data_IF_609096832182
#
_entry.id   IF_609096832182
#
_cell.length_a   1.000
_cell.length_b   1.000
_cell.length_c   1.000
_cell.angle_alpha   90.00
_cell.angle_beta   90.00
_cell.angle_gamma   90.00
#
_symmetry.space_group_name_H-M   'P 1'
#
loop_
_entity.id
_entity.type
_entity.pdbx_description
1 polymer ?
#
# COMPACT_ATOMS: atom_id res chain seq x y z
N UNK A 1 -13.17 -4.60 -29.51
CA UNK A 1 -14.06 -4.22 -28.26
C UNK A 1 -13.66 -3.12 -28.14
N UNK A 2 -14.79 -2.16 -27.20
CA UNK A 2 -14.82 -1.19 -26.70
C UNK A 2 -14.79 -2.02 -25.31
N UNK A 3 -12.95 -1.78 -24.39
CA UNK A 3 -13.01 -2.20 -23.26
C UNK A 3 -12.28 -1.24 -22.40
N UNK A 4 -12.95 -0.90 -21.72
CA UNK A 4 -12.00 0.02 -20.50
C UNK A 4 -10.37 -0.67 -20.28
N UNK A 5 -9.45 0.17 -20.61
CA UNK A 5 -8.52 -0.43 -20.12
C UNK A 5 -8.26 -0.63 -18.63
N UNK A 6 -7.21 -0.97 -18.23
CA UNK A 6 -6.69 -1.33 -17.09
C UNK A 6 -6.58 0.39 -15.93
N UNK A 7 -6.00 1.26 -16.58
CA UNK A 7 -5.73 2.61 -16.71
C UNK A 7 -7.00 3.42 -16.27
N UNK A 8 -7.51 2.84 -17.50
CA UNK A 8 -9.17 4.08 -17.73
C UNK A 8 -9.89 3.49 -16.12
N UNK A 9 -10.05 2.06 -15.85
CA UNK A 9 -10.86 1.47 -14.49
C UNK A 9 -10.50 2.26 -13.48
N UNK A 10 -8.94 2.50 -13.24
CA UNK A 10 -8.49 3.04 -12.08
C UNK A 10 -8.79 4.36 -12.46
N UNK A 11 -8.42 5.05 -13.23
CA UNK A 11 -8.83 6.67 -13.22
C UNK A 11 -10.53 7.10 -13.07
N UNK A 12 -11.23 6.10 -13.13
CA UNK A 12 -12.84 6.32 -12.93
C UNK A 12 -13.12 5.41 -11.48
N UNK A 13 -12.33 4.59 -10.85
CA UNK A 13 -12.73 4.66 -9.44
C UNK A 13 -11.97 5.90 -8.67
N UNK A 14 -11.16 6.53 -9.01
CA UNK A 14 -10.62 7.24 -8.47
C UNK A 14 -11.69 8.88 -8.38
N UNK A 15 -11.95 8.81 -9.79
CA UNK A 15 -13.17 10.14 -9.85
C UNK A 15 -14.63 9.74 -9.11
N UNK A 16 -14.95 8.46 -9.00
CA UNK A 16 -15.99 7.66 -8.13
C UNK A 16 -15.89 8.41 -6.96
N UNK A 17 -14.81 7.72 -6.11
CA UNK A 17 -14.66 7.44 -4.74
C UNK A 17 -13.52 6.82 -4.45
N UNK A 18 -13.35 6.61 -3.16
CA UNK A 18 -11.88 5.65 -2.25
C UNK A 18 -12.39 4.23 -2.43
N UNK A 19 -11.61 3.16 -2.59
CA UNK A 19 -11.81 1.77 -2.76
C UNK A 19 -11.99 1.56 -4.23
N UNK A 20 -11.13 0.12 -4.16
CA UNK A 20 -11.96 -0.49 -5.37
C UNK A 20 -13.62 -0.24 -5.51
N UNK A 21 -13.19 -0.55 -7.40
CA UNK A 21 -14.70 -0.55 -7.64
C UNK A 21 -14.71 -1.93 -8.66
N UNK A 22 -16.14 -2.43 -8.64
CA UNK A 22 -16.46 -3.63 -9.89
C UNK A 22 -16.90 -2.81 -10.74
N UNK A 23 -16.74 -2.88 -12.14
CA UNK A 23 -17.72 -2.04 -13.10
C UNK A 23 -18.30 -3.48 -13.99
N UNK A 24 -20.05 -3.88 -14.07
CA UNK A 24 -19.86 -4.57 -14.32
C UNK A 24 -20.94 -4.16 -15.35
N UNK A 25 -21.08 -4.82 -16.71
CA UNK A 25 -21.84 -4.32 -17.76
C UNK A 25 -23.37 -4.74 -17.96
N UNK A 26 -24.02 -3.89 -17.69
CA UNK A 26 -25.45 -3.52 -17.87
C UNK A 26 -26.15 -3.54 -19.43
N UNK A 27 -25.43 -2.87 -20.41
CA UNK A 27 -26.03 -2.56 -21.12
C UNK A 27 -25.06 -1.66 -22.44
N UNK A 28 -24.76 -2.41 -23.32
CA UNK A 28 -24.22 -1.73 -24.85
C UNK A 28 -24.92 -1.41 -25.72
N UNK A 29 -25.34 -0.52 -26.48
CA UNK A 29 -25.54 0.09 -27.93
C UNK A 29 -25.61 -0.92 -29.15
N UNK A 30 -24.53 -1.16 -28.97
CA UNK A 30 -23.29 -2.33 -29.94
C UNK A 30 -24.41 -3.92 -29.80
N UNK A 31 -24.06 -3.97 -28.40
CA UNK A 31 -24.67 -5.59 -28.20
C UNK A 31 -26.29 -6.20 -28.18
N UNK A 32 -27.19 -4.61 -28.31
CA UNK A 32 -28.70 -4.39 -27.41
C UNK A 32 -29.73 -3.79 -28.85
N UNK A 33 -28.41 -2.97 -29.34
CA UNK A 33 -29.20 -1.55 -30.19
C UNK A 33 -29.39 -0.59 -29.25
N UNK A 34 -29.06 0.51 -30.32
CA UNK A 34 -29.11 1.77 -29.44
C UNK A 34 -30.96 2.26 -29.35
N UNK A 35 -31.37 1.54 -27.88
CA UNK A 35 -33.01 1.80 -27.73
C UNK A 35 -33.44 2.02 -26.56
N UNK A 36 -33.60 3.13 -26.23
CA UNK A 36 -34.49 3.23 -24.82
C UNK A 36 -35.13 2.05 -24.33
N UNK A 37 -35.78 1.71 -24.71
CA UNK A 37 -36.75 0.76 -24.05
C UNK A 37 -36.00 -0.64 -23.65
N UNK A 38 -34.91 -0.94 -23.97
CA UNK A 38 -34.11 -1.86 -23.84
C UNK A 38 -33.03 -1.27 -22.82
N UNK A 39 -32.09 -0.12 -22.85
CA UNK A 39 -31.65 0.18 -21.39
C UNK A 39 -32.48 0.61 -20.28
N UNK A 40 -33.93 0.79 -20.37
CA UNK A 40 -34.97 0.97 -19.41
C UNK A 40 -34.85 -0.76 -18.99
N UNK A 41 -35.21 -1.80 -19.45
CA UNK A 41 -35.59 -3.15 -18.87
C UNK A 41 -33.79 -3.76 -18.42
N UNK A 42 -32.72 -2.87 -18.75
CA UNK A 42 -31.58 -3.43 -18.03
C UNK A 42 -30.82 -2.78 -17.00
N UNK A 43 -31.41 -1.83 -16.81
CA UNK A 43 -30.96 -0.44 -16.18
C UNK A 43 -31.54 0.27 -15.23
N UNK A 44 -32.68 -0.11 -15.37
CA UNK A 44 -33.97 0.69 -13.73
C UNK A 44 -33.24 -0.19 -12.79
N UNK A 45 -33.39 0.37 -11.69
CA UNK A 45 -33.25 -0.21 -10.38
C UNK A 45 -31.91 -0.24 -10.14
N UNK A 46 -30.58 -0.06 -10.91
CA UNK A 46 -29.51 -1.27 -11.28
C UNK A 46 -28.53 0.06 -10.68
N UNK A 47 -28.76 1.20 -9.95
CA UNK A 47 -27.79 2.21 -9.49
C UNK A 47 -26.73 1.47 -8.28
N UNK A 48 -25.61 2.48 -8.31
CA UNK A 48 -25.20 3.41 -9.06
C UNK A 48 -24.53 3.04 -10.57
N UNK A 49 -24.58 3.78 -11.22
CA UNK A 49 -24.05 3.43 -13.02
C UNK A 49 -23.27 4.34 -13.31
N UNK A 50 -22.28 4.07 -14.27
CA UNK A 50 -21.11 4.69 -14.97
C UNK A 50 -21.94 4.76 -16.47
N UNK A 51 -22.08 5.56 -17.28
CA UNK A 51 -22.09 5.69 -18.54
C UNK A 51 -21.36 5.75 -19.22
N UNK A 52 -20.78 5.00 -20.76
CA UNK A 52 -19.81 5.84 -20.99
C UNK A 52 -20.07 5.54 -22.66
N UNK A 53 -20.04 6.35 -23.49
CA UNK A 53 -19.84 6.81 -25.27
C UNK A 53 -18.38 6.60 -25.72
N UNK A 54 -18.32 5.54 -26.31
CA UNK A 54 -17.17 5.24 -27.70
C UNK A 54 -17.51 5.61 -28.87
N UNK A 55 -16.76 6.81 -29.19
CA UNK A 55 -16.81 7.16 -31.07
C UNK A 55 -16.04 6.97 -31.73
N UNK A 56 -16.03 7.19 -33.13
CA UNK A 56 -15.50 7.05 -33.84
C UNK A 56 -14.21 7.56 -34.59
N UNK A 57 -13.50 8.83 -33.24
CA UNK A 57 -12.51 9.60 -32.81
C UNK A 57 -11.47 8.91 -31.80
N UNK A 58 -12.09 7.64 -31.51
CA UNK A 58 -11.42 6.84 -30.56
C UNK A 58 -11.56 7.50 -29.00
N UNK A 59 -12.21 8.75 -29.09
CA UNK A 59 -12.84 9.45 -27.83
C UNK A 59 -13.82 8.66 -26.74
N UNK A 60 -13.59 8.79 -25.44
CA UNK A 60 -14.32 8.20 -24.35
C UNK A 60 -14.97 9.44 -23.16
N UNK A 61 -16.17 9.46 -23.45
CA UNK A 61 -16.98 10.82 -22.33
C UNK A 61 -18.37 9.96 -21.94
N UNK A 62 -18.67 10.54 -20.70
CA UNK A 62 -20.04 10.22 -20.08
C UNK A 62 -20.09 10.77 -19.00
N UNK A 63 -20.36 9.73 -18.15
CA UNK A 63 -21.10 10.06 -16.61
C UNK A 63 -21.13 9.13 -15.41
N UNK A 64 -21.31 9.84 -14.34
CA UNK A 64 -21.12 8.41 -12.78
C UNK A 64 -22.97 9.22 -12.38
N UNK A 65 -23.42 8.10 -11.44
CA UNK A 65 -24.71 8.74 -10.89
C UNK A 65 -24.90 7.72 -9.54
N UNK A 66 -24.61 8.36 -8.57
CA UNK A 66 -25.18 7.31 -7.35
C UNK A 66 -26.55 6.76 -7.18
N UNK A 67 -27.70 7.87 -8.27
CA UNK A 67 -29.07 7.68 -8.21
C UNK A 67 -29.18 5.64 -9.18
N UNK A 68 -30.37 5.55 -9.07
CA UNK A 68 -31.06 4.45 -10.16
C UNK A 68 -31.94 5.11 -11.34
N UNK A 69 -31.56 4.64 -12.33
CA UNK A 69 -32.88 4.80 -13.81
C UNK A 69 -33.64 4.35 -13.20
N UNK A 70 -35.30 5.14 -13.96
CA UNK A 70 -36.39 4.59 -13.87
C UNK A 70 -37.12 5.28 -14.83
N UNK A 71 -37.84 4.02 -15.53
CA UNK A 71 -39.04 4.80 -16.60
C UNK A 71 -40.03 5.60 -15.84
N UNK A 72 -39.55 6.68 -15.71
CA UNK A 72 -41.14 7.74 -15.70
C UNK A 72 -40.63 9.01 -16.03
N UNK A 73 -41.62 10.05 -15.86
CA UNK A 73 -41.94 11.04 -17.19
C UNK A 73 -41.10 12.33 -16.80
N UNK A 74 -39.66 12.84 -17.20
CA UNK A 74 -39.58 14.46 -16.92
C UNK A 74 -38.89 14.20 -15.43
N UNK A 75 -38.62 13.48 -14.37
CA UNK A 75 -38.78 13.77 -13.20
C UNK A 75 -37.35 13.99 -12.48
N UNK A 76 -37.03 15.05 -12.52
CA UNK A 76 -35.58 15.69 -11.42
C UNK A 76 -34.94 14.91 -10.66
N UNK A 77 -33.90 14.27 -10.43
CA UNK A 77 -32.95 13.71 -9.33
C UNK A 77 -32.34 13.96 -8.47
N UNK A 78 -32.14 14.15 -7.63
CA UNK A 78 -31.24 14.57 -6.51
C UNK A 78 -30.12 13.78 -6.85
N UNK A 79 -28.97 14.12 -6.91
CA UNK A 79 -27.72 13.24 -6.59
C UNK A 79 -26.53 14.33 -6.77
N UNK A 80 -25.82 14.11 -5.69
CA UNK A 80 -24.74 14.95 -4.99
C UNK A 80 -22.70 14.28 -5.14
N UNK A 81 -23.44 12.97 -5.77
CA UNK A 81 -22.00 12.29 -5.92
C UNK A 81 -22.33 12.34 -7.52
N UNK A 82 -23.04 12.77 -8.28
CA UNK A 82 -23.38 12.87 -10.00
C UNK A 82 -21.75 13.44 -10.71
N UNK A 83 -21.26 13.19 -11.82
CA UNK A 83 -20.55 13.87 -12.41
C UNK A 83 -20.14 13.63 -13.59
N UNK A 84 -20.30 14.17 -14.63
CA UNK A 84 -19.69 14.05 -16.18
C UNK A 84 -18.31 14.01 -16.53
N UNK A 85 -17.80 13.73 -17.26
CA UNK A 85 -16.16 13.31 -17.25
C UNK A 85 -15.76 12.88 -18.78
N UNK A 86 -14.72 13.64 -19.25
CA UNK A 86 -14.05 13.32 -20.57
C UNK A 86 -12.81 12.14 -20.09
N UNK A 87 -13.07 10.85 -20.82
CA UNK A 87 -11.99 10.09 -20.10
C UNK A 87 -11.27 10.05 -20.94
N UNK A 88 -10.95 10.50 -22.17
CA UNK A 88 -9.84 10.22 -23.29
C UNK A 88 -10.64 11.55 -24.09
N UNK A 89 -9.60 11.84 -25.07
CA UNK A 89 -9.18 12.86 -26.13
C UNK A 89 -8.20 12.63 -27.20
N UNK A 90 -8.19 12.54 -28.43
CA UNK A 90 -6.95 12.28 -29.05
C UNK A 90 -6.16 13.72 -29.11
N UNK A 91 -4.84 12.90 -28.56
CA UNK A 91 -4.01 14.06 -27.88
C UNK A 91 -3.64 14.41 -26.22
N UNK A 92 -4.52 14.02 -25.84
CA UNK A 92 -4.59 14.23 -24.26
C UNK A 92 -5.09 12.93 -23.44
N UNK A 93 -4.21 12.09 -22.55
CA UNK A 93 -4.66 11.32 -21.73
C UNK A 93 -5.13 11.73 -20.29
N UNK A 94 -4.94 12.68 -19.88
CA UNK A 94 -5.93 12.89 -18.66
C UNK A 94 -7.28 13.42 -18.88
N UNK A 95 -8.21 12.28 -18.03
CA UNK A 95 -9.39 12.54 -17.78
C UNK A 95 -10.07 13.95 -17.10
N UNK A 96 -10.73 14.52 -17.25
CA UNK A 96 -11.57 15.75 -16.96
C UNK A 96 -13.05 15.41 -16.64
N UNK A 97 -12.82 15.79 -15.09
CA UNK A 97 -14.21 15.63 -14.14
C UNK A 97 -14.87 16.91 -13.89
N UNK A 98 -16.07 16.71 -14.50
CA UNK A 98 -17.13 17.97 -14.11
C UNK A 98 -18.07 17.56 -13.32
N UNK A 99 -18.10 18.05 -12.50
CA UNK A 99 -18.80 18.19 -11.11
C UNK A 99 -20.18 18.89 -11.13
N UNK A 100 -21.22 18.22 -10.16
CA UNK A 100 -22.39 18.97 -10.39
C UNK A 100 -22.30 20.01 -9.58
N UNK A 101 -23.29 20.93 -9.45
CA UNK A 101 -23.26 22.62 -9.03
C UNK A 101 -24.57 22.38 -8.82
N UNK A 102 -25.67 21.57 -9.30
CA UNK A 102 -26.78 21.97 -8.50
C UNK A 102 -27.73 20.53 -8.57
N UNK A 103 -27.69 19.87 -7.39
CA UNK A 103 -27.63 18.32 -7.00
C UNK A 103 -29.58 17.96 -6.90
N UNK A 104 -29.84 18.89 -6.94
CA UNK A 104 -31.49 18.16 -7.32
C UNK A 104 -31.65 17.95 -8.62
N UNK A 105 -31.32 18.47 -9.46
CA UNK A 105 -31.05 18.58 -10.65
C UNK A 105 -29.81 18.11 -11.79
N UNK A 106 -29.39 16.83 -11.23
CA UNK A 106 -28.49 16.07 -11.04
C UNK A 106 -28.76 14.98 -12.56
N UNK A 107 -30.02 14.17 -12.43
CA UNK A 107 -30.14 13.73 -13.68
C UNK A 107 -31.61 14.04 -14.44
N UNK A 108 -31.92 13.61 -15.37
CA UNK A 108 -33.92 14.08 -15.31
C UNK A 108 -34.05 12.56 -16.02
N UNK A 109 -34.72 11.38 -15.28
CA UNK A 109 -35.56 10.72 -15.68
C UNK A 109 -36.43 10.71 -16.87
N UNK A 110 -36.56 9.89 -18.02
CA UNK A 110 -37.53 9.59 -18.71
C UNK A 110 -37.94 8.63 -19.70
N UNK A 111 -38.59 8.07 -19.67
CA UNK A 111 -38.76 6.90 -20.33
C UNK A 111 -38.33 6.59 -22.00
N UNK A 112 -38.75 7.86 -22.32
CA UNK A 112 -38.50 7.71 -24.20
C UNK A 112 -36.84 7.39 -24.42
N UNK A 113 -35.96 8.22 -23.28
CA UNK A 113 -34.61 8.93 -23.37
C UNK A 113 -33.81 7.39 -22.85
N UNK A 114 -32.84 7.38 -23.33
CA UNK A 114 -31.58 6.56 -22.90
C UNK A 114 -30.81 7.81 -21.60
N UNK A 115 -29.43 7.04 -21.16
CA UNK A 115 -29.11 8.03 -19.79
C UNK A 115 -28.74 9.20 -20.23
N UNK A 116 -29.48 10.32 -19.16
CA UNK A 116 -29.69 11.74 -19.48
C UNK A 116 -29.33 12.21 -18.28
N UNK A 117 -27.99 13.08 -18.02
CA UNK A 117 -27.73 13.94 -16.98
C UNK A 117 -27.78 15.32 -16.85
N UNK A 118 -28.35 16.09 -16.33
CA UNK A 118 -29.01 17.52 -15.62
C UNK A 118 -30.15 17.51 -16.05
N UNK A 119 -30.72 18.47 -15.89
CA UNK A 119 -32.24 19.30 -16.03
C UNK A 119 -32.41 20.25 -17.16
N UNK A 120 -31.73 20.82 -18.31
CA UNK A 120 -32.02 21.33 -19.32
C UNK A 120 -30.55 19.80 -19.75
N UNK A 121 -30.66 19.59 -20.25
CA UNK A 121 -29.80 17.99 -21.03
C UNK A 121 -28.08 18.47 -20.50
N UNK A 122 -27.77 18.28 -20.15
CA UNK A 122 -26.09 18.88 -19.88
C UNK A 122 -24.69 17.65 -20.51
N UNK A 123 -25.95 16.33 -20.28
CA UNK A 123 -25.53 15.05 -21.41
C UNK A 123 -26.81 14.48 -21.39
N UNK A 124 -27.49 14.00 -22.96
CA UNK A 124 -28.45 13.01 -23.35
C UNK A 124 -27.69 12.22 -23.90
N UNK A 125 -28.26 11.18 -23.84
CA UNK A 125 -27.22 10.53 -25.00
C UNK A 125 -28.13 10.10 -26.30
N UNK A 126 -29.20 9.12 -26.04
CA UNK A 126 -30.03 9.48 -27.09
C UNK A 126 -31.59 9.33 -26.40
N UNK A 127 -32.42 9.45 -27.44
CA UNK A 127 -34.17 9.32 -27.50
C UNK A 127 -34.57 8.53 -28.21
N UNK A 128 -35.52 7.55 -27.80
CA UNK A 128 -36.19 6.42 -28.85
C UNK A 128 -35.40 6.10 -29.26
N UNK A 129 -35.22 4.89 -30.25
CA UNK A 129 -34.23 3.74 -30.98
C UNK A 129 -33.79 4.08 -31.95
N UNK A 130 -32.32 4.64 -32.12
CA UNK A 130 -31.76 4.39 -33.20
C UNK A 130 -31.49 3.58 -34.18
N UNK A 131 -31.58 3.33 -35.25
CA UNK A 131 -31.15 2.06 -35.91
C UNK A 131 -29.53 2.57 -36.65
N UNK A 132 -28.76 1.29 -35.88
CA UNK A 132 -27.49 1.74 -36.97
C UNK A 132 -26.99 1.84 -38.13
N UNK A 133 -26.00 2.54 -38.54
CA UNK A 133 -25.77 2.77 -39.92
C UNK A 133 -24.97 1.58 -40.02
N UNK A 134 -24.62 1.44 -42.02
CA UNK A 134 -24.16 0.21 -42.52
C UNK A 134 -22.71 0.17 -42.22
N UNK A 135 -22.01 0.69 -41.39
CA UNK A 135 -20.70 0.52 -40.86
C UNK A 135 -20.90 0.07 -39.31
N UNK A 136 -22.05 -0.15 -38.41
CA UNK A 136 -22.24 -0.29 -37.30
C UNK A 136 -22.39 0.69 -36.31
N UNK A 137 -22.20 1.83 -36.35
CA UNK A 137 -21.85 3.08 -36.20
C UNK A 137 -23.45 3.71 -35.55
N UNK A 138 -23.50 4.57 -34.57
CA UNK A 138 -25.06 5.18 -34.45
C UNK A 138 -25.01 6.95 -34.22
N UNK A 139 -25.32 7.24 -34.92
CA UNK A 139 -25.52 8.80 -34.91
C UNK A 139 -26.59 9.32 -33.72
N UNK A 140 -26.26 9.64 -32.65
CA UNK A 140 -26.93 9.86 -31.70
C UNK A 140 -27.41 11.07 -31.70
N UNK A 141 -28.73 11.38 -31.40
CA UNK A 141 -29.92 12.33 -31.74
C UNK A 141 -29.70 13.01 -30.10
N UNK A 142 -28.90 13.39 -29.70
CA UNK A 142 -28.60 14.17 -27.95
C UNK A 142 -29.73 15.70 -28.54
N UNK A 143 -30.01 16.15 -27.48
CA UNK A 143 -30.29 17.49 -27.23
C UNK A 143 -29.46 18.21 -25.52
N UNK A 144 -28.85 19.15 -25.94
CA UNK A 144 -28.47 19.67 -24.68
C UNK A 144 -28.66 21.76 -24.12
N UNK A 145 -29.04 21.88 -23.34
CA UNK A 145 -28.90 22.92 -22.77
C UNK A 145 -27.87 22.78 -21.65
N UNK A 146 -26.62 23.49 -21.07
CA UNK A 146 -26.02 22.71 -20.04
C UNK A 146 -26.12 23.90 -18.65
N UNK A 147 -26.55 23.26 -17.87
CA UNK A 147 -27.38 24.12 -16.57
C UNK A 147 -26.51 22.93 -14.85
N UNK A 148 -26.76 22.38 -15.28
CA UNK A 148 -26.66 21.36 -13.86
C UNK A 148 -25.26 21.15 -13.16
N UNK A 149 -23.87 21.12 -14.06
CA UNK A 149 -22.47 20.32 -14.06
C UNK A 149 -22.24 21.88 -14.11
N UNK A 150 -21.07 21.73 -13.35
CA UNK A 150 -19.94 22.83 -13.24
C UNK A 150 -18.83 23.08 -13.99
N UNK A 151 -18.20 24.37 -14.80
CA UNK A 151 -17.41 24.19 -15.63
C UNK A 151 -17.40 23.40 -17.30
N UNK A 152 -18.90 23.55 -17.35
CA UNK A 152 -18.88 22.76 -18.57
C UNK A 152 -18.94 23.26 -19.75
N UNK A 153 -19.00 23.39 -20.58
CA UNK A 153 -18.35 23.68 -22.23
C UNK A 153 -20.40 23.39 -22.23
N UNK A 154 -20.53 23.94 -23.85
CA UNK A 154 -22.43 23.85 -24.59
C UNK A 154 -22.61 22.68 -24.27
N UNK A 155 -21.44 21.59 -24.54
CA UNK A 155 -22.28 20.45 -23.96
C UNK A 155 -20.63 19.51 -23.89
N UNK A 156 -20.80 18.25 -22.80
CA UNK A 156 -20.02 17.36 -23.02
C UNK A 156 -19.68 16.86 -24.37
N UNK A 157 -20.51 16.54 -25.35
CA UNK A 157 -20.81 16.33 -26.13
C UNK A 157 -20.45 17.10 -27.33
N UNK A 158 -19.99 18.12 -27.28
CA UNK A 158 -19.35 19.64 -28.11
C UNK A 158 -17.91 19.40 -27.78
N UNK A 159 -17.10 19.36 -26.84
CA UNK A 159 -15.53 18.51 -26.59
C UNK A 159 -15.27 17.91 -27.26
N UNK A 160 -15.92 16.58 -27.86
CA UNK A 160 -15.89 15.54 -28.73
C UNK A 160 -16.01 16.18 -30.02
N UNK A 161 -15.17 15.00 -31.17
CA UNK A 161 -14.77 15.81 -32.10
C UNK A 161 -16.16 15.65 -32.59
N UNK A 162 -16.65 16.67 -33.36
CA UNK A 162 -18.31 17.20 -33.97
C UNK A 162 -19.06 16.08 -35.07
N UNK A 163 -18.28 15.77 -36.39
CA UNK A 163 -18.58 14.85 -36.86
C UNK A 163 -18.54 13.20 -36.35
N UNK A 164 -18.00 12.80 -35.14
CA UNK A 164 -17.82 11.71 -34.34
C UNK A 164 -18.92 10.87 -34.27
N UNK A 165 -18.88 9.73 -34.73
CA UNK A 165 -20.44 8.86 -34.28
C UNK A 165 -20.20 7.73 -33.38
N UNK A 166 -21.01 7.53 -32.13
CA UNK A 166 -20.74 6.42 -31.37
C UNK A 166 -20.82 4.96 -32.12
N UNK A 167 -19.53 4.29 -31.56
CA UNK A 167 -19.27 3.18 -31.73
C UNK A 167 -19.91 2.24 -31.07
N UNK A 168 -20.16 3.06 -29.71
CA UNK A 168 -20.43 2.19 -28.53
C UNK A 168 -21.38 3.03 -27.43
N UNK A 169 -22.36 2.24 -27.03
CA UNK A 169 -22.86 3.08 -25.62
C UNK A 169 -23.32 2.25 -24.28
N UNK A 170 -22.15 2.37 -23.54
CA UNK A 170 -22.02 1.51 -22.18
C UNK A 170 -22.43 1.86 -20.96
N UNK A 171 -23.04 0.94 -20.52
CA UNK A 171 -23.95 1.45 -18.94
C UNK A 171 -22.90 -0.01 -18.21
N UNK A 172 -22.21 0.40 -17.26
CA UNK A 172 -21.60 -0.12 -16.55
C UNK A 172 -22.81 0.28 -14.87
N UNK A 173 -23.22 -0.88 -13.86
CA UNK A 173 -23.21 -1.25 -12.69
C UNK A 173 -21.91 -1.42 -11.76
N UNK A 174 -21.82 -0.43 -11.06
CA UNK A 174 -20.67 0.35 -10.34
C UNK A 174 -21.07 -0.59 -9.09
N UNK A 175 -20.25 -1.21 -8.10
CA UNK A 175 -20.44 -1.76 -6.78
C UNK A 175 -18.83 -1.11 -6.53
N UNK A 176 -18.99 -1.29 -5.33
CA UNK A 176 -17.79 -1.07 -4.16
C UNK A 176 -17.35 -2.87 -4.12
N UNK A 177 -16.23 -3.02 -4.95
CA UNK A 177 -15.71 -4.08 -4.91
C UNK A 177 -15.78 -4.96 -3.75
N UNK A 178 -15.86 -6.16 -3.42
CA UNK A 178 -16.10 -6.98 -2.72
C UNK A 178 -14.93 -7.92 -2.49
N UNK A 179 -14.08 -7.28 -1.71
CA UNK A 179 -12.49 -8.12 -1.92
C UNK A 179 -12.92 -9.40 -0.87
N UNK A 180 -13.13 -10.76 -2.17
CA UNK A 180 -12.97 -11.92 -1.73
C UNK A 180 -12.13 -12.25 -1.21
N UNK A 181 -11.96 -12.18 0.11
CA UNK A 181 -10.70 -12.98 0.80
C UNK A 181 -10.58 -14.21 0.45
N UNK A 182 -9.53 -14.98 0.54
CA UNK A 182 -8.87 -15.82 -0.27
C UNK A 182 -9.33 -17.34 0.92
N UNK A 183 -9.79 -18.51 0.86
CA UNK A 183 -10.80 -19.27 1.50
C UNK A 183 -9.65 -19.36 2.42
N UNK A 184 -8.33 -19.96 2.38
CA UNK A 184 -7.13 -20.04 2.76
C UNK A 184 -6.43 -19.22 3.02
N UNK A 185 -5.43 -19.29 4.00
CA UNK A 185 -3.97 -18.23 4.30
C UNK A 185 -3.06 -18.50 3.13
N UNK A 186 -2.47 -17.81 2.51
CA UNK A 186 -1.18 -18.20 1.80
C UNK A 186 -0.05 -18.26 2.43
N UNK A 187 -0.34 -17.95 3.72
CA UNK A 187 0.54 -18.64 5.07
C UNK A 187 0.05 -19.72 5.86
N UNK A 188 0.61 -20.12 6.45
CA UNK A 188 0.33 -21.33 7.74
C UNK A 188 0.22 -20.77 9.13
N UNK A 189 0.97 -19.90 8.93
CA UNK A 189 1.07 -18.58 10.32
C UNK A 189 1.43 -17.22 10.21
N UNK A 190 1.27 -16.43 10.84
CA UNK A 190 0.53 -16.67 12.09
C UNK A 190 -1.02 -16.75 12.13
N UNK A 191 -1.26 -17.33 13.32
CA UNK A 191 -2.51 -17.56 13.86
C UNK A 191 -3.18 -16.32 14.34
N UNK A 192 -4.51 -15.91 14.05
CA UNK A 192 -4.76 -14.85 14.70
C UNK A 192 -5.25 -15.07 15.80
N UNK A 193 -5.46 -15.85 16.96
CA UNK A 193 -6.05 -15.99 18.37
C UNK A 193 -5.28 -15.88 19.43
N UNK A 194 -5.63 -15.61 21.15
CA UNK A 194 -5.06 -15.83 22.07
C UNK A 194 -4.05 -16.44 22.29
N UNK A 195 -4.19 -17.85 22.22
CA UNK A 195 -3.41 -18.89 22.53
C UNK A 195 -1.73 -18.75 21.61
N UNK A 196 -1.82 -18.55 20.32
CA UNK A 196 -0.99 -18.26 19.59
C UNK A 196 -0.49 -16.98 20.09
N UNK A 197 -1.14 -15.73 19.95
CA UNK A 197 -0.20 -14.64 20.84
C UNK A 197 0.37 -15.45 22.23
N UNK A 198 -0.23 -15.68 23.06
CA UNK A 198 0.88 -16.13 24.61
C UNK A 198 2.11 -16.96 24.24
N UNK A 199 1.77 -18.22 23.43
CA UNK A 199 2.74 -18.70 22.65
C UNK A 199 4.14 -18.22 22.22
N UNK A 200 3.45 -17.28 21.43
CA UNK A 200 4.51 -16.17 20.63
C UNK A 200 5.65 -15.61 21.43
N UNK A 201 4.60 -14.93 22.32
CA UNK A 201 5.11 -13.77 23.05
C UNK A 201 6.03 -14.94 24.51
N UNK A 202 5.62 -15.87 24.76
CA UNK A 202 6.70 -16.96 25.56
C UNK A 202 8.07 -17.54 24.56
N UNK A 203 7.70 -17.45 23.47
CA UNK A 203 8.86 -18.03 22.55
C UNK A 203 9.80 -16.83 22.44
N UNK A 204 9.35 -15.50 22.01
CA UNK A 204 10.27 -14.80 21.99
C UNK A 204 10.57 -13.99 23.05
N UNK A 205 10.17 -13.94 24.37
CA UNK A 205 11.07 -13.55 25.65
C UNK A 205 11.36 -14.73 26.33
N UNK A 206 11.67 -16.04 25.83
CA UNK A 206 12.39 -16.78 26.53
C UNK A 206 13.85 -17.15 25.30
N UNK A 207 13.78 -16.25 24.01
CA UNK A 207 14.42 -16.41 23.71
C UNK A 207 16.13 -16.16 23.53
N UNK A 208 16.88 -17.12 23.31
CA UNK A 208 18.22 -17.07 23.55
C UNK A 208 19.24 -17.31 22.46
N UNK A 209 19.76 -16.52 22.24
CA UNK A 209 20.69 -16.85 20.99
C UNK A 209 21.25 -17.90 20.66
N UNK A 210 21.26 -19.03 19.73
CA UNK A 210 22.02 -20.10 19.97
C UNK A 210 22.44 -21.25 21.44
N UNK A 211 21.19 -21.09 22.25
CA UNK A 211 21.39 -22.04 23.68
C UNK A 211 21.37 -23.16 23.05
N UNK A 212 20.78 -23.74 22.71
CA UNK A 212 20.63 -25.57 22.18
C UNK A 212 21.64 -24.97 21.70
N UNK A 213 22.84 -24.88 20.84
CA UNK A 213 24.44 -25.17 20.47
C UNK A 213 25.03 -24.70 21.12
N UNK A 214 24.91 -24.27 22.98
CA UNK A 214 25.99 -24.05 24.03
C UNK A 214 26.41 -23.00 23.88
N UNK A 215 25.97 -22.02 23.53
CA UNK A 215 26.82 -20.36 23.16
C UNK A 215 26.15 -19.68 24.71
N UNK A 216 26.79 -19.46 25.36
CA UNK A 216 26.82 -18.77 26.87
C UNK A 216 26.42 -17.47 26.82
N UNK A 217 25.84 -17.16 27.93
CA UNK A 217 25.41 -15.48 28.00
C UNK A 217 26.57 -14.86 27.88
N UNK A 218 27.88 -14.89 28.45
CA UNK A 218 28.73 -13.94 28.21
C UNK A 218 29.04 -13.58 26.49
N UNK A 219 28.93 -14.67 25.86
CA UNK A 219 29.56 -14.54 24.43
C UNK A 219 28.58 -14.26 23.58
N UNK A 220 27.65 -13.92 23.63
CA UNK A 220 26.86 -13.02 23.04
C UNK A 220 25.10 -12.73 23.98
N UNK A 221 25.18 -11.83 24.81
CA UNK A 221 23.81 -11.05 25.34
C UNK A 221 22.43 -10.91 24.41
N UNK A 222 22.49 -10.26 22.76
CA UNK A 222 21.85 -9.69 22.40
C UNK A 222 22.21 -9.96 20.96
N UNK A 223 20.56 -9.81 20.36
CA UNK A 223 20.98 -10.01 19.10
C UNK A 223 20.54 -8.38 18.41
N UNK A 224 21.42 -7.91 17.15
CA UNK A 224 21.03 -6.32 16.84
C UNK A 224 20.62 -6.30 15.56
N UNK A 225 19.03 -5.98 15.94
CA UNK A 225 18.60 -6.32 14.24
C UNK A 225 18.03 -4.67 13.56
N UNK A 226 18.82 -4.18 12.19
CA UNK A 226 19.01 -2.87 11.95
C UNK A 226 17.80 -2.84 10.76
N UNK A 227 16.86 -1.77 11.27
CA UNK A 227 15.82 -0.55 10.38
C UNK A 227 16.44 -0.10 9.44
N UNK A 228 16.26 -0.09 7.94
CA UNK A 228 16.79 0.58 7.10
C UNK A 228 15.58 0.83 5.75
N UNK A 229 15.30 2.18 5.84
CA UNK A 229 14.78 2.61 4.70
C UNK A 229 14.03 3.95 4.71
N UNK A 230 13.18 4.56 3.57
CA UNK A 230 12.91 5.50 3.22
C UNK A 230 12.46 6.50 4.67
N UNK A 231 12.43 7.53 4.74
CA UNK A 231 12.03 8.84 5.73
C UNK A 231 10.17 8.16 5.37
N UNK A 232 9.58 8.57 6.51
CA UNK A 232 8.57 8.00 6.82
C UNK A 232 7.62 6.67 6.33
N UNK A 233 8.41 5.72 5.91
CA UNK A 233 8.29 4.42 6.13
C UNK A 233 7.72 3.70 7.77
N UNK A 234 7.94 4.16 8.32
CA UNK A 234 8.02 3.79 9.87
C UNK A 234 8.38 2.77 10.62
N UNK A 235 10.06 3.09 10.41
CA UNK A 235 10.71 2.43 11.32
C UNK A 235 10.84 2.11 12.91
N UNK A 236 10.38 3.64 13.07
CA UNK A 236 10.45 4.14 14.72
C UNK A 236 8.82 3.60 15.31
N UNK A 237 8.00 3.40 14.44
CA UNK A 237 6.51 3.28 14.65
C UNK A 237 6.48 1.89 15.06
N UNK A 238 7.46 0.66 14.06
CA UNK A 238 7.74 -0.71 14.75
C UNK A 238 7.89 -1.17 15.76
N UNK A 239 9.22 0.01 16.16
CA UNK A 239 9.95 -0.07 17.39
C UNK A 239 8.48 -0.21 18.38
N UNK A 240 7.68 1.28 18.41
CA UNK A 240 7.14 1.32 19.40
C UNK A 240 6.14 0.17 19.54
N UNK A 241 5.85 -0.35 17.98
CA UNK A 241 4.80 -1.42 18.29
C UNK A 241 5.26 -2.66 18.71
N UNK A 242 6.71 -3.24 18.33
CA UNK A 242 6.86 -4.31 19.32
C UNK A 242 7.02 -4.02 20.78
N UNK A 243 7.40 -2.84 21.24
CA UNK A 243 7.78 -2.81 22.57
C UNK A 243 6.55 -2.43 23.13
N UNK A 244 4.92 -1.91 22.77
CA UNK A 244 3.93 -1.93 23.06
C UNK A 244 3.23 -3.37 23.14
N UNK A 245 3.60 -4.20 22.69
CA UNK A 245 3.23 -5.80 22.67
C UNK A 245 3.53 -6.40 23.74
N UNK A 246 4.97 -6.45 24.61
CA UNK A 246 5.31 -6.43 25.76
C UNK A 246 4.77 -5.97 26.68
N UNK A 247 4.87 -4.61 26.92
CA UNK A 247 3.81 -3.49 28.20
C UNK A 247 2.62 -3.57 27.96
N UNK A 248 1.62 -4.15 27.34
CA UNK A 248 0.01 -4.45 27.43
C UNK A 248 -0.05 -2.84 27.20
N UNK A 249 0.34 -2.20 26.82
CA UNK A 249 -0.18 -0.63 26.47
C UNK A 249 0.61 0.16 25.47
N UNK A 250 0.34 1.02 24.62
CA UNK A 250 0.79 1.95 23.70
C UNK A 250 2.11 2.46 24.49
N UNK A 251 3.15 2.74 23.72
CA UNK A 251 4.42 3.08 23.78
C UNK A 251 4.97 4.38 22.77
N UNK A 252 5.94 5.13 23.13
CA UNK A 252 6.03 6.32 22.26
C UNK A 252 7.57 6.53 22.55
N UNK A 253 8.58 5.10 23.00
CA UNK A 253 9.73 5.48 23.07
C UNK A 253 11.19 6.14 22.29
N UNK A 254 10.30 5.79 21.01
CA UNK A 254 11.08 6.12 19.71
C UNK A 254 10.14 7.59 18.92
N UNK A 255 11.18 8.41 18.68
CA UNK A 255 10.46 9.43 18.11
C UNK A 255 9.76 9.25 16.47
N UNK A 256 8.18 8.96 16.53
CA UNK A 256 7.67 8.54 15.77
C UNK A 256 6.92 9.75 15.19
N UNK A 257 6.71 10.54 13.67
CA UNK A 257 6.08 11.65 13.55
C UNK A 257 6.75 11.99 12.03
N UNK A 258 5.07 12.71 11.42
CA UNK A 258 5.20 12.92 9.88
C UNK A 258 5.40 14.31 9.65
N UNK A 259 7.30 14.53 9.56
CA UNK A 259 7.65 15.80 9.23
C UNK A 259 8.04 15.73 8.26
N UNK A 260 8.21 16.40 6.61
CA UNK A 260 9.32 16.67 5.70
C UNK A 260 10.65 16.39 5.90
N UNK A 261 10.93 16.80 6.88
CA UNK A 261 12.45 15.72 7.59
C UNK A 261 12.69 14.80 8.50
N UNK A 262 13.62 14.24 8.11
CA UNK A 262 13.63 12.73 8.69
C UNK A 262 14.30 13.04 10.81
N UNK A 263 12.76 12.76 11.01
CA UNK A 263 12.22 12.85 12.37
C UNK A 263 13.75 11.97 13.43
N UNK A 264 14.11 10.77 12.81
CA UNK A 264 15.25 10.49 13.63
C UNK A 264 16.44 10.96 12.90
N UNK A 265 17.30 11.78 13.71
CA UNK A 265 19.07 12.48 13.34
C UNK A 265 19.95 11.33 13.68
N UNK A 266 19.49 10.24 14.29
CA UNK A 266 20.98 10.21 15.26
C UNK A 266 20.41 7.90 15.70
N UNK A 267 21.37 7.86 15.18
CA UNK A 267 21.78 6.34 15.17
C UNK A 267 21.06 5.91 16.99
N UNK A 268 20.39 4.99 17.08
CA UNK A 268 19.57 4.47 18.12
C UNK A 268 19.69 3.00 17.98
N UNK A 269 20.15 2.42 19.75
CA UNK A 269 19.80 0.61 19.96
C UNK A 269 18.67 1.04 20.94
N UNK A 270 17.75 0.36 20.99
CA UNK A 270 16.55 0.03 21.20
C UNK A 270 16.65 -1.08 21.91
N UNK A 271 17.09 -1.26 23.56
CA UNK A 271 16.54 -2.85 24.33
C UNK A 271 15.59 -2.95 24.36
N UNK A 272 14.41 -4.00 24.41
CA UNK A 272 13.48 -3.97 24.61
C UNK A 272 13.02 -4.58 25.86
N UNK A 273 12.37 -4.45 26.84
CA UNK A 273 12.08 -4.75 28.30
C UNK A 273 10.66 -6.09 27.90
N UNK A 274 11.26 -6.88 28.40
CA UNK A 274 10.25 -8.21 29.05
C UNK A 274 8.85 -7.27 29.27
N UNK A 275 7.54 -8.28 29.14
CA UNK A 275 6.05 -8.03 30.09
C UNK A 275 6.63 -7.81 31.46
N UNK A 276 7.37 -8.40 31.89
CA UNK A 276 7.63 -8.26 33.62
C UNK A 276 8.31 -7.00 34.14
N UNK A 277 8.55 -6.45 32.64
CA UNK A 277 9.19 -4.79 33.29
C UNK A 277 10.40 -4.74 34.34
N UNK A 278 11.02 -6.01 34.49
CA UNK A 278 11.97 -6.45 35.39
C UNK A 278 13.68 -6.18 34.12
N UNK A 279 13.36 -6.97 33.20
CA UNK A 279 14.86 -7.47 32.42
C UNK A 279 14.67 -6.93 31.16
N UNK A 280 15.86 -7.15 29.92
CA UNK A 280 16.19 -6.37 28.57
C UNK A 280 15.52 -8.19 28.42
N UNK A 281 15.49 -7.92 26.99
CA UNK A 281 15.11 -9.12 25.66
C UNK A 281 16.47 -9.12 25.56
N UNK A 282 16.79 -10.56 24.90
CA UNK A 282 17.93 -11.01 24.45
C UNK A 282 18.13 -10.94 22.85
N UNK A 283 17.23 -9.50 22.45
CA UNK A 283 17.64 -8.78 21.11
C UNK A 283 17.41 -7.28 21.51
N UNK A 284 17.89 -6.57 20.73
CA UNK A 284 17.28 -4.57 19.96
C UNK A 284 17.24 -4.41 18.92
N UNK A 285 16.12 -3.50 18.69
CA UNK A 285 16.24 -3.06 17.11
C UNK A 285 17.02 -1.77 17.03
N UNK A 286 17.70 -1.38 15.94
CA UNK A 286 18.50 -0.06 15.82
C UNK A 286 17.95 0.61 14.45
N UNK A 287 17.26 1.57 14.96
CA UNK A 287 16.85 2.60 14.22
C UNK A 287 17.85 3.59 13.90
N UNK A 288 17.38 3.60 12.48
CA UNK A 288 18.73 4.77 11.63
C UNK A 288 17.89 6.00 11.33
N UNK A 289 18.62 6.84 10.58
CA UNK A 289 18.30 8.13 9.63
C UNK A 289 17.31 7.68 8.52
N UNK A 290 16.33 7.91 8.26
CA UNK A 290 15.54 7.27 6.89
C UNK A 290 16.78 7.76 5.45
N UNK A 291 16.45 7.05 4.52
CA UNK A 291 17.32 7.01 3.21
C UNK A 291 16.26 8.53 2.60
N UNK A 292 17.26 9.68 2.16
CA UNK A 292 16.46 10.08 1.06
C UNK A 292 17.39 10.97 -0.13
N UNK A 293 16.64 11.29 -1.27
CA UNK A 293 17.38 11.45 -2.36
C UNK A 293 18.58 12.18 -2.23
N UNK A 294 19.53 12.40 -2.92
CA UNK A 294 20.73 13.33 -2.09
C UNK A 294 21.33 13.58 -1.55
N UNK A 295 20.95 12.20 -0.09
CA UNK A 295 22.51 12.12 1.02
C UNK A 295 22.58 10.84 0.46
N UNK A 296 23.86 10.30 0.47
CA UNK A 296 24.20 9.17 0.74
C UNK A 296 24.92 8.67 1.60
N UNK A 297 24.23 7.94 2.55
CA UNK A 297 24.27 6.59 3.95
C UNK A 297 25.14 5.98 4.24
N UNK A 298 25.59 5.19 3.04
CA UNK A 298 26.20 4.05 2.87
C UNK A 298 27.21 3.71 3.72
N UNK A 299 28.17 4.76 3.85
CA UNK A 299 29.71 4.90 4.50
C UNK A 299 29.44 4.71 6.13
N UNK A 300 28.29 5.37 6.48
CA UNK A 300 28.01 5.32 8.15
C UNK A 300 26.67 4.15 8.16
N UNK A 301 26.18 3.30 7.41
CA UNK A 301 25.63 2.04 7.62
C UNK A 301 26.82 1.33 7.66
N UNK A 302 27.57 0.87 6.29
CA UNK A 302 28.61 0.05 6.51
C UNK A 302 29.30 0.28 8.39
N UNK A 303 30.01 1.78 8.50
CA UNK A 303 30.14 1.52 10.35
C UNK A 303 29.23 1.03 11.11
N UNK A 304 28.06 1.07 10.76
CA UNK A 304 26.69 0.74 11.96
C UNK A 304 26.54 -1.24 11.96
N UNK A 305 26.87 -1.61 10.49
CA UNK A 305 26.95 -3.36 10.49
C UNK A 305 28.24 -3.92 11.14
N UNK A 306 29.66 -2.79 10.99
CA UNK A 306 30.19 -3.28 12.02
C UNK A 306 30.53 -2.95 13.23
N UNK A 307 29.65 -2.41 14.07
CA UNK A 307 29.62 -1.91 15.49
C UNK A 307 30.13 -0.64 15.70
N UNK A 308 30.79 -0.34 14.40
CA UNK A 308 31.71 1.04 15.04
C UNK A 308 30.83 2.41 15.66
N UNK A 309 29.82 2.41 15.23
CA UNK A 309 29.16 3.12 15.76
C UNK A 309 28.53 3.17 16.83
N UNK A 310 29.48 3.96 18.09
CA UNK A 310 27.97 4.06 19.67
C UNK A 310 26.41 4.71 19.21
N UNK A 311 25.96 3.98 20.52
CA UNK A 311 24.49 4.54 20.46
C UNK A 311 24.14 6.25 20.72
N UNK A 312 22.88 6.28 20.14
CA UNK A 312 23.05 7.99 20.21
C UNK A 312 24.06 8.91 19.29
N UNK A 313 24.70 7.98 18.36
CA UNK A 313 25.46 8.67 17.43
C UNK A 313 24.18 9.78 16.70
N UNK A 314 24.78 11.28 16.50
CA UNK A 314 24.04 12.10 15.51
C UNK A 314 24.43 12.19 14.36
N UNK A 315 23.93 11.79 13.15
CA UNK A 315 24.46 11.62 11.77
C UNK A 315 25.29 13.04 11.45
N UNK A 316 26.15 13.41 10.74
CA UNK A 316 26.61 14.63 9.97
C UNK A 316 26.22 14.15 8.47
N UNK A 317 25.07 14.83 7.79
CA UNK A 317 24.90 14.57 6.11
C UNK A 317 26.27 15.13 5.36
N UNK A 318 27.20 16.35 6.13
CA UNK A 318 28.45 16.55 5.21
C UNK A 318 29.53 15.45 5.55
N UNK A 319 29.95 14.51 6.39
CA UNK A 319 30.74 13.96 6.41
C UNK A 319 30.71 12.86 7.16
N UNK A 320 30.50 11.46 6.92
CA UNK A 320 30.70 9.99 7.44
C UNK A 320 31.48 9.81 8.72
N UNK A 321 31.07 9.12 9.67
CA UNK A 321 31.70 8.36 10.56
C UNK A 321 33.06 7.80 10.31
N UNK A 322 33.80 8.04 10.85
CA UNK A 322 35.38 7.54 10.15
C UNK A 322 36.06 7.10 11.72
N UNK A 323 37.29 6.63 11.60
CA UNK A 323 37.91 5.95 12.69
C UNK A 323 38.42 6.91 13.28
N UNK A 324 38.54 8.83 13.14
CA UNK A 324 39.39 10.09 13.71
C UNK A 324 37.85 10.51 14.33
N UNK A 325 36.47 10.22 13.72
CA UNK A 325 35.21 10.29 15.14
C UNK A 325 35.28 10.32 16.61
N UNK A 326 34.96 11.59 17.13
CA UNK A 326 34.74 11.02 18.37
C UNK A 326 33.70 10.10 18.66
N UNK A 327 34.25 9.42 19.60
CA UNK A 327 33.10 8.08 19.71
C UNK A 327 33.34 6.93 19.09
N UNK A 328 33.85 6.69 18.12
CA UNK A 328 34.03 5.84 17.22
C UNK A 328 34.45 4.83 17.58
N UNK A 329 34.15 3.30 17.75
CA UNK A 329 34.29 2.27 18.56
C UNK A 329 35.59 1.36 17.44
N UNK A 330 36.67 1.49 18.42
CA UNK A 330 37.67 1.07 17.37
C UNK A 330 37.42 -0.11 16.88
N UNK A 331 37.10 -1.03 18.68
CA UNK A 331 37.19 -2.91 18.60
C UNK A 331 36.21 -3.69 18.72
N UNK A 332 35.21 -3.31 17.89
CA UNK A 332 33.80 -3.77 18.48
C UNK A 332 33.66 -5.35 18.22
N UNK A 333 33.01 -5.92 19.58
CA UNK A 333 32.71 -6.73 19.66
C UNK A 333 31.75 -7.58 18.72
N UNK A 334 31.48 -8.89 18.99
CA UNK A 334 30.15 -9.59 18.29
C UNK A 334 28.69 -8.92 18.67
N UNK A 335 28.71 -8.81 20.22
CA UNK A 335 27.94 -8.05 21.28
C UNK A 335 27.40 -6.63 19.90
N UNK A 336 28.02 -5.84 19.51
CA UNK A 336 27.97 -4.37 18.70
C UNK A 336 27.89 -4.85 17.31
N UNK A 337 27.79 -5.38 16.87
CA UNK A 337 28.29 -6.21 15.05
C UNK A 337 26.10 -6.20 15.09
N UNK A 338 25.61 -5.71 13.57
CA UNK A 338 24.38 -5.93 12.92
C UNK A 338 24.39 -7.55 12.94
N UNK A 339 22.79 -8.18 13.30
CA UNK A 339 23.05 -9.45 13.04
C UNK A 339 22.01 -10.45 11.97
N UNK A 340 21.13 -9.36 11.75
CA UNK A 340 19.76 -9.11 10.64
C UNK A 340 19.40 -7.75 10.25
N UNK A 341 19.39 -7.18 9.21
CA UNK A 341 18.61 -6.07 8.56
C UNK A 341 17.65 -5.95 7.72
N UNK A 342 16.47 -5.04 7.66
CA UNK A 342 15.29 -5.09 7.82
C UNK A 342 14.66 -4.20 6.95
N UNK A 343 14.93 -4.10 5.93
CA UNK A 343 14.16 -3.39 4.85
C UNK A 343 12.75 -2.58 5.16
N UNK A 344 12.49 -1.00 5.66
CA UNK A 344 10.77 -0.67 5.88
C UNK A 344 10.46 -0.54 4.95
N UNK A 345 9.44 -0.13 4.13
CA UNK A 345 8.64 -0.26 2.97
C UNK A 345 7.51 0.35 3.34
N UNK A 346 7.39 1.64 2.97
CA UNK A 346 5.43 1.37 3.05
C UNK A 346 4.40 1.07 2.06
N UNK A 347 3.34 0.37 2.02
CA UNK A 347 2.37 -0.33 1.38
C UNK A 347 1.70 0.47 0.81
N UNK A 348 1.19 1.86 1.43
CA UNK A 348 0.89 2.94 0.69
C UNK A 348 0.98 3.39 -0.47
N UNK A 349 2.10 3.81 -0.27
CA UNK A 349 3.55 4.45 -1.39
C UNK A 349 3.16 3.55 -3.32
N UNK A 350 3.44 2.28 -2.81
CA UNK A 350 3.34 1.65 -4.10
C UNK A 350 2.37 1.04 -4.95
N UNK A 351 2.18 1.74 -6.75
CA UNK A 351 1.24 1.44 -7.29
C UNK A 351 1.83 0.85 -8.74
N UNK A 352 1.59 -0.51 -8.84
CA UNK A 352 2.09 -1.17 -9.99
C UNK A 352 1.25 -0.54 -10.61
N UNK A 353 0.29 0.42 -11.19
CA UNK A 353 -0.41 0.63 -12.08
C UNK A 353 0.24 2.21 -12.48
N UNK A 354 1.01 3.05 -11.58
CA UNK A 354 1.74 4.23 -12.26
C UNK A 354 3.28 3.84 -12.64
N UNK A 355 3.89 2.86 -12.77
CA UNK A 355 5.03 2.50 -12.21
C UNK A 355 6.06 2.68 -11.02
N UNK A 356 4.88 3.27 -10.01
CA UNK A 356 5.04 3.96 -9.02
C UNK A 356 5.87 2.89 -7.84
N UNK A 357 7.37 3.00 -7.36
CA UNK A 357 7.76 1.89 -6.68
C UNK A 357 7.74 2.51 -5.10
N UNK A 358 7.73 1.54 -4.06
CA UNK A 358 8.16 1.85 -2.99
C UNK A 358 8.73 3.08 -2.52
N UNK A 359 10.06 2.91 -3.20
CA UNK A 359 11.33 3.69 -2.77
C UNK A 359 11.70 4.82 -4.38
N UNK A 360 12.25 6.03 -4.26
CA UNK A 360 12.58 6.57 -5.41
C UNK A 360 13.40 5.88 -5.93
N UNK A 361 14.13 6.07 -6.98
CA UNK A 361 15.01 5.77 -7.73
C UNK A 361 16.39 5.74 -7.36
N UNK A 362 16.80 7.04 -6.51
CA UNK A 362 17.93 7.36 -5.52
C UNK A 362 18.01 6.56 -4.59
N UNK A 363 16.84 6.44 -3.64
CA UNK A 363 17.14 5.70 -2.36
C UNK A 363 16.81 3.88 -3.14
N UNK A 364 16.23 3.85 -4.17
CA UNK A 364 16.36 2.12 -4.61
C UNK A 364 17.92 1.77 -4.50
N UNK A 365 18.61 3.08 -5.44
CA UNK A 365 20.24 2.74 -5.87
C UNK A 365 21.46 2.68 -4.43
N UNK A 366 20.75 4.13 -3.18
CA UNK A 366 21.48 3.51 -2.22
C UNK A 366 21.33 1.92 -0.81
N UNK A 367 19.50 1.40 -1.38
CA UNK A 367 19.18 0.32 -1.11
C UNK A 367 20.01 -1.03 -1.52
N UNK A 368 20.15 -0.91 -2.87
CA UNK A 368 20.76 -2.03 -3.71
C UNK A 368 22.48 -1.69 -3.09
N UNK A 369 23.46 -0.42 -2.94
CA UNK A 369 24.44 -0.49 -2.35
C UNK A 369 24.78 -0.77 -1.15
N UNK A 370 23.27 -0.90 -0.22
CA UNK A 370 23.55 -1.32 0.38
C UNK A 370 23.20 -2.97 1.04
N UNK A 371 22.60 -3.61 0.19
CA UNK A 371 22.42 -4.66 -0.35
C UNK A 371 23.92 -5.49 -0.62
N UNK A 372 24.49 -4.81 -1.22
CA UNK A 372 26.08 -5.70 -2.00
C UNK A 372 26.66 -5.62 -0.56
N UNK A 373 27.23 -4.49 0.45
CA UNK A 373 27.52 -4.34 1.77
C UNK A 373 27.27 -5.84 2.55
N UNK A 374 25.62 -5.53 2.36
CA UNK A 374 25.07 -6.73 3.42
C UNK A 374 25.47 -8.24 2.95
N UNK A 375 25.22 -8.53 2.33
CA UNK A 375 25.49 -9.74 1.29
C UNK A 375 26.91 -10.27 1.23
N UNK A 376 27.93 -9.06 1.09
CA UNK A 376 29.14 -9.41 1.72
C UNK A 376 29.76 -10.02 3.03
N UNK A 377 28.62 -9.56 3.96
CA UNK A 377 29.03 -9.85 5.03
C UNK A 377 28.07 -10.95 5.25
N UNK A 378 27.55 -11.41 4.34
CA UNK A 378 26.32 -12.89 5.22
C UNK A 378 25.49 -12.64 5.51
N UNK A 379 25.16 -11.07 6.03
CA UNK A 379 23.87 -10.76 6.97
C UNK A 379 22.57 -11.37 6.28
N UNK A 380 21.60 -11.52 7.25
CA UNK A 380 20.68 -11.82 6.42
C UNK A 380 20.02 -10.67 6.42
N UNK A 381 18.85 -10.64 4.75
CA UNK A 381 17.85 -9.84 4.64
C UNK A 381 16.74 -9.83 4.53
N UNK A 382 15.59 -8.99 5.11
CA UNK A 382 14.16 -9.07 5.12
C UNK A 382 13.88 -7.98 4.93
N UNK A 383 12.39 -8.08 4.20
CA UNK A 383 11.60 -6.80 4.13
C UNK A 383 10.17 -6.61 4.92
N UNK A 384 10.02 -5.49 6.06
CA UNK A 384 8.91 -5.08 7.19
C UNK A 384 8.15 -4.46 5.65
N UNK A 385 6.74 -4.87 5.39
CA UNK A 385 5.86 -4.29 4.41
C UNK A 385 4.98 -3.58 5.49
N UNK A 386 4.88 -2.50 6.10
CA UNK A 386 4.24 -1.73 6.83
C UNK A 386 3.10 -1.09 6.43
N UNK A 387 2.01 -0.20 7.08
CA UNK A 387 1.03 0.32 6.22
C UNK A 387 0.04 -0.90 5.65
N UNK A 388 -0.29 -2.06 5.60
CA UNK A 388 -0.69 -2.59 5.11
C UNK A 388 -2.84 -2.64 5.04
N UNK A 389 -2.76 -1.66 6.41
CA UNK A 389 -4.04 -1.50 6.73
C UNK A 389 -4.46 -0.91 6.16
N UNK A 390 -3.60 0.28 5.40
CA UNK A 390 -3.82 1.80 4.72
C UNK A 390 -4.17 1.38 3.21
N UNK A 391 -3.36 0.31 3.07
CA UNK A 391 -2.99 0.09 1.78
C UNK A 391 -4.22 -1.34 1.21
N UNK A 392 -5.20 -1.91 2.06
CA UNK A 392 -6.43 -2.41 1.67
C UNK A 392 -7.16 -2.38 2.68
N UNK A 393 -8.38 -2.32 1.78
CA UNK A 393 -9.92 -2.05 2.79
C UNK A 393 -10.02 -3.22 3.65
N UNK A 394 -9.54 -4.30 3.28
CA UNK A 394 -9.97 -5.75 4.22
C UNK A 394 -9.00 -5.82 5.40
N UNK A 395 -8.19 -5.64 5.19
CA UNK A 395 -7.10 -5.34 6.67
C UNK A 395 -7.02 -4.00 7.32
N UNK A 396 -7.62 -2.93 6.75
CA UNK A 396 -8.17 -1.75 7.59
C UNK A 396 -8.91 -2.23 8.41
N UNK A 397 -10.21 -2.82 7.79
CA UNK A 397 -11.44 -3.50 8.69
C UNK A 397 -10.78 -4.52 9.79
N UNK A 398 -9.93 -5.22 9.73
CA UNK A 398 -9.83 -6.19 10.38
C UNK A 398 -8.47 -7.19 9.88
N UNK A 399 -7.24 -6.63 10.50
CA UNK A 399 -6.15 -6.75 10.12
C UNK A 399 -5.69 -8.41 9.73
N UNK A 400 -6.24 -9.06 11.09
CA UNK A 400 -6.01 -10.94 10.72
C UNK A 400 -6.24 -11.23 9.24
N UNK A 401 -7.09 -10.55 8.41
CA UNK A 401 -6.87 -10.92 7.10
C UNK A 401 -6.02 -10.47 5.81
N UNK A 402 -4.71 -10.23 7.29
CA UNK A 402 -3.34 -9.94 6.21
C UNK A 402 -3.31 -11.19 5.32
N UNK A 403 -2.99 -12.14 5.95
CA UNK A 403 -2.86 -13.11 4.87
C UNK A 403 -3.87 -13.80 4.37
N UNK A 404 -5.23 -13.26 4.09
CA UNK A 404 -6.53 -13.60 3.64
C UNK A 404 -6.47 -12.88 1.95
N UNK A 405 -6.02 -11.76 2.00
CA UNK A 405 -5.95 -10.63 1.05
C UNK A 405 -5.08 -10.39 -0.22
N UNK A 406 -5.54 -11.04 -1.28
CA UNK A 406 -5.30 -11.13 -2.46
C UNK A 406 -4.37 -9.70 -2.70
N UNK A 407 -4.60 -8.39 -2.20
CA UNK A 407 -3.92 -7.50 -2.56
C UNK A 407 -2.68 -7.00 -1.59
N UNK A 408 -3.05 -7.92 -0.68
CA UNK A 408 -1.42 -7.58 0.39
C UNK A 408 -0.73 -8.81 0.14
N UNK A 409 -0.77 -9.93 -0.99
CA UNK A 409 -0.46 -11.13 -1.36
C UNK A 409 1.14 -10.58 -2.44
N UNK A 410 -0.04 -9.59 -3.15
CA UNK A 410 0.41 -8.62 -4.79
C UNK A 410 1.39 -8.03 -4.08
N UNK A 411 1.07 -6.94 -3.08
CA UNK A 411 2.08 -5.65 -2.40
C UNK A 411 3.24 -6.88 -2.40
N UNK A 412 3.36 -8.08 -1.89
CA UNK A 412 4.28 -8.45 -1.16
C UNK A 412 5.22 -9.11 -2.13
N UNK A 413 4.48 -9.22 -2.97
CA UNK A 413 5.34 -10.08 -4.14
C UNK A 413 6.45 -8.74 -5.39
N UNK A 414 5.78 -7.62 -5.02
CA UNK A 414 5.91 -6.74 -5.80
C UNK A 414 7.44 -5.89 -4.45
N UNK A 415 7.06 -6.05 -3.44
CA UNK A 415 8.16 -5.57 -2.58
C UNK A 415 8.99 -6.23 -2.45
N UNK A 416 9.25 -7.52 -2.44
CA UNK A 416 10.04 -8.87 -2.82
C UNK A 416 11.10 -8.78 -4.21
N UNK A 417 10.33 -8.27 -5.27
CA UNK A 417 10.84 -8.01 -6.60
C UNK A 417 11.42 -6.31 -6.56
N UNK A 418 10.82 -5.57 -5.84
CA UNK A 418 11.51 -4.43 -6.05
C UNK A 418 12.77 -4.84 -5.37
N UNK A 419 13.12 -5.04 -4.18
CA UNK A 419 14.89 -5.43 -3.87
C UNK A 419 15.44 -6.96 -4.27
N UNK A 420 14.71 -7.30 -4.88
CA UNK A 420 15.45 -8.50 -5.15
C UNK A 420 14.90 -10.15 -4.10
N UNK A 421 14.38 -9.86 -3.06
CA UNK A 421 13.77 -11.17 -2.63
C UNK A 421 13.09 -11.89 -2.74
N UNK A 422 13.27 -13.22 -1.64
CA UNK A 422 12.25 -14.03 -2.01
C UNK A 422 11.02 -13.25 -1.25
N UNK A 423 9.61 -13.65 -2.08
CA UNK A 423 8.55 -13.41 -1.03
C UNK A 423 8.55 -14.06 0.14
N UNK A 424 8.73 -15.04 0.45
CA UNK A 424 8.78 -15.12 1.82
C UNK A 424 9.56 -13.73 3.01
N UNK A 425 10.36 -13.64 2.20
CA UNK A 425 11.28 -12.64 3.11
C UNK A 425 10.47 -11.80 3.44
N UNK A 426 9.16 -11.37 3.24
CA UNK A 426 8.41 -10.05 3.36
C UNK A 426 7.61 -10.23 4.33
N UNK A 427 7.80 -9.14 5.53
CA UNK A 427 6.73 -9.01 6.41
C UNK A 427 5.45 -8.34 6.55
N UNK A 428 4.43 -8.42 6.16
CA UNK A 428 3.63 -7.67 6.39
C UNK A 428 3.29 -7.02 8.30
N UNK A 429 3.17 -5.65 7.66
CA UNK A 429 3.01 -4.96 9.09
C UNK A 429 1.89 -3.84 9.45
N UNK A 430 1.18 -4.06 10.30
CA UNK A 430 0.42 -2.93 10.47
C UNK A 430 1.29 -2.63 12.09
N UNK A 431 1.51 -0.76 12.36
CA UNK A 431 2.01 -0.67 13.70
C UNK A 431 1.18 0.34 14.32
N UNK A 432 0.71 0.67 15.56
CA UNK A 432 0.10 1.27 16.56
C UNK A 432 -0.04 2.83 15.96
N UNK A 433 -1.36 3.08 15.72
CA UNK A 433 -1.15 4.77 15.60
C UNK A 433 -2.42 5.53 16.30
N UNK A 434 -3.46 4.87 16.01
CA UNK A 434 -4.91 5.57 16.84
C UNK A 434 -5.74 4.60 17.85
N UNK A 435 -4.95 3.31 17.89
CA UNK A 435 -5.86 2.00 18.85
C UNK A 435 -5.32 2.77 20.18
N UNK A 436 -6.46 2.96 21.75
CA UNK A 436 -5.78 3.65 22.39
C UNK A 436 -5.24 2.78 23.64
N UNK A 437 -5.56 1.18 23.11
CA UNK A 437 -5.15 0.19 23.90
C UNK A 437 -4.75 -1.14 22.48
N UNK A 438 -3.90 -1.95 23.31
CA UNK A 438 -3.05 -3.16 22.58
C UNK A 438 -4.28 -3.36 22.00
N UNK A 439 -3.84 -4.00 20.75
CA UNK A 439 -4.80 -4.83 19.69
C UNK A 439 -4.03 -6.15 19.58
N UNK A 440 -4.58 -7.68 19.83
CA UNK A 440 -3.57 -8.64 19.60
C UNK A 440 -3.24 -9.31 18.15
N UNK A 441 -4.13 -8.75 17.51
CA UNK A 441 -3.68 -9.36 15.87
C UNK A 441 -2.57 -8.38 15.61
N UNK A 442 -2.01 -6.56 15.82
CA UNK A 442 -1.04 -6.13 15.79
C UNK A 442 -0.13 -6.66 16.49
N UNK A 443 -0.34 -7.18 17.82
CA UNK A 443 0.57 -7.85 18.54
C UNK A 443 0.99 -8.95 17.75
N UNK A 444 0.53 -10.14 17.59
CA UNK A 444 0.71 -10.91 16.41
C UNK A 444 1.73 -10.51 15.78
N UNK A 445 0.89 -10.07 14.87
CA UNK A 445 2.29 -9.25 13.71
C UNK A 445 3.45 -9.01 13.92
N UNK A 446 3.44 -7.98 15.19
CA UNK A 446 4.90 -7.30 15.81
C UNK A 446 5.48 -8.75 16.40
N UNK A 447 4.83 -9.55 16.83
CA UNK A 447 6.07 -10.18 17.54
C UNK A 447 6.14 -11.64 16.47
N UNK A 448 5.64 -11.97 15.94
CA UNK A 448 6.07 -13.14 14.73
C UNK A 448 6.54 -12.56 13.70
N UNK A 449 7.03 -10.94 12.99
CA UNK A 449 7.94 -10.37 12.63
C UNK A 449 8.77 -10.51 12.95
N UNK A 450 8.83 -10.35 14.84
CA UNK A 450 10.44 -10.45 15.11
C UNK A 450 10.70 -11.76 15.51
N UNK A 451 10.20 -12.48 15.69
CA UNK A 451 10.74 -14.19 15.36
C UNK A 451 11.13 -14.48 14.16
N UNK A 452 10.53 -13.80 13.18
CA UNK A 452 11.23 -14.11 11.86
C UNK A 452 12.68 -13.78 11.76
N UNK A 453 12.96 -12.66 12.23
CA UNK A 453 14.33 -11.82 12.17
C UNK A 453 15.21 -12.70 13.29
N UNK A 454 14.70 -13.28 14.34
CA UNK A 454 15.65 -13.65 14.87
C UNK A 454 16.46 -15.22 14.57
N UNK A 455 15.21 -15.63 14.09
CA UNK A 455 15.17 -16.87 12.97
C UNK A 455 16.23 -16.96 12.07
N UNK A 456 16.29 -15.77 11.43
CA UNK A 456 17.25 -15.19 10.56
C UNK A 456 18.08 -14.89 11.20
N UNK A 457 18.70 -13.97 12.10
CA UNK A 457 20.04 -13.95 12.76
C UNK A 457 20.53 -15.12 13.52
N UNK A 458 19.59 -15.89 13.57
CA UNK A 458 20.40 -16.89 14.66
C UNK A 458 20.66 -18.24 13.54
N UNK A 459 20.46 -18.27 11.90
CA UNK A 459 20.78 -18.80 11.08
C UNK A 459 22.35 -18.38 10.55
N UNK A 460 22.37 -16.79 10.75
CA UNK A 460 23.86 -16.17 10.17
C UNK A 460 25.03 -16.44 11.30
N UNK A 461 24.30 -16.55 12.62
CA UNK A 461 25.46 -16.50 13.61
C UNK A 461 25.69 -18.23 14.01
N UNK A 462 24.88 -19.15 13.60
CA UNK A 462 24.94 -20.39 13.30
C UNK A 462 26.65 -21.07 12.57
N UNK A 463 25.94 -20.35 11.22
CA UNK A 463 26.65 -20.97 10.08
C UNK A 463 27.98 -19.85 9.92
N UNK A 464 27.96 -18.76 10.17
CA UNK A 464 29.74 -18.05 10.40
C UNK A 464 29.88 -18.12 11.50
N UNK A 465 29.88 -17.92 12.92
CA UNK A 465 30.12 -17.32 13.97
C UNK A 465 30.21 -18.54 15.03
N UNK A 466 29.74 -19.78 14.65
CA UNK A 466 29.10 -20.62 15.96
C UNK A 466 30.65 -21.25 16.77
N UNK A 467 31.81 -21.38 16.05
CA UNK A 467 32.91 -21.52 16.43
C UNK A 467 33.45 -20.80 17.23
N UNK A 468 33.84 -19.15 16.45
CA UNK A 468 33.88 -18.55 17.74
C UNK A 468 33.32 -18.32 18.93
N UNK A 469 31.86 -17.91 18.62
CA UNK A 469 31.18 -18.44 20.09
C UNK A 469 31.24 -19.47 21.35
N UNK A 470 31.46 -20.38 20.32
CA UNK A 470 31.97 -21.68 21.62
C UNK A 470 33.51 -21.42 21.95
N UNK A 471 33.89 -20.70 21.66
CA UNK A 471 35.78 -20.35 21.54
C UNK A 471 36.04 -19.94 22.95
N UNK A 472 35.51 -19.32 23.70
CA UNK A 472 35.12 -18.65 24.73
C UNK A 472 35.44 -19.45 25.75
N UNK A 473 35.13 -21.03 25.84
CA UNK A 473 35.25 -21.98 27.16
C UNK A 473 36.48 -22.54 26.89
N UNK A 474 37.32 -22.54 25.64
CA UNK A 474 38.70 -23.78 25.52
C UNK A 474 40.24 -23.09 26.02
N UNK A 475 40.08 -21.58 25.84
CA UNK A 475 40.94 -20.94 26.63
C UNK A 475 41.04 -20.50 28.03
N UNK A 476 40.35 -20.62 28.82
CA UNK A 476 40.29 -20.45 29.94
C UNK A 476 40.41 -21.56 31.18
N UNK A 477 40.65 -22.97 30.62
CA UNK A 477 40.82 -24.28 31.00
C UNK A 477 43.06 -24.52 30.93
N UNK A 478 43.48 -23.84 30.54
CA UNK A 478 45.06 -23.92 30.65
C UNK A 478 45.26 -22.36 30.59
N UNK A 479 44.65 -21.64 31.40
CA UNK A 479 45.72 -20.32 32.29
C UNK A 479 45.53 -20.76 33.31
#
# INVERSE_FOLDING_TARGET
MAVLTKREKQTLQNLIGSGEKSFTKLYSAKDNGCDAAIFHEMCDNRGPTLTLVYNTAGEVYGGFTSASWQSITKQPVYDKNAFLCLLRKEGNTEAIKFSINLPPSALLLDQQSGPTFGSGPDLQVFTGKITPDTDGTFALNSSTVPISYANMPKSLADEVTSDAKATDVVVYGVEDGSQSLMELQWRSEPKFDKEYLRDLMEEVESYWPLKEMGVSDDALQNVNILLIGPIGAGKSSFLNSVESAFRGHVTMSASAGSRTKSVTSAYRQYPITASDNRHYLRFQLCDCRGLDDGNNMNKDIETILEGHMPDNYTFNISNPMTASTPGYRKDPEMKDQIHCVVYVLDAEKYSADFEMSFVTDDVRDQIKDIQEMVDQKGIPQLILLNKVDIACPSTKQDISNVYRSETILQKCMDAGNCLGLPPMAVLPMKNYYMEPSNVDEISILALYNIRQMLRAADTFLRVNHLDELRSDKYESQYS
#
